data_IF_986259561149
#
_entry.id   IF_986259561149
#
_cell.length_a   1.000
_cell.length_b   1.000
_cell.length_c   1.000
_cell.angle_alpha   90.00
_cell.angle_beta   90.00
_cell.angle_gamma   90.00
#
_symmetry.space_group_name_H-M   'P 1'
#
loop_
_entity.id
_entity.type
_entity.pdbx_description
1 polymer ?
#
# COMPACT_ATOMS: atom_id res chain seq x y z
N UNK A 1 -21.19 -26.12 0.72
CA UNK A 1 -19.81 -26.75 0.84
C UNK A 1 -18.75 -25.54 0.23
N UNK A 2 -19.02 -24.11 0.29
CA UNK A 2 -18.12 -23.59 -0.30
C UNK A 2 -18.79 -22.09 0.31
N UNK A 3 -17.48 -21.09 0.52
CA UNK A 3 -17.51 -19.78 1.44
C UNK A 3 -17.13 -18.96 0.13
N UNK A 4 -17.38 -17.52 0.11
CA UNK A 4 -17.02 -16.67 -0.48
C UNK A 4 -16.79 -15.27 0.46
N UNK A 5 -15.81 -14.50 0.32
CA UNK A 5 -15.51 -13.15 0.66
C UNK A 5 -15.79 -12.03 -0.25
N UNK A 6 -16.34 -11.34 -0.34
CA UNK A 6 -16.68 -9.90 -1.01
C UNK A 6 -16.20 -9.12 -0.45
N UNK A 7 -15.17 -8.84 -1.93
CA UNK A 7 -14.14 -7.41 -1.53
C UNK A 7 -14.99 -6.57 -1.97
N UNK A 8 -15.91 -5.60 -1.33
CA UNK A 8 -16.60 -4.20 -1.54
C UNK A 8 -15.56 -2.87 -1.89
N UNK A 9 -14.26 -3.11 -1.02
CA UNK A 9 -13.27 -1.97 -1.61
C UNK A 9 -12.35 -1.82 -2.76
N UNK A 10 -12.60 -0.92 -3.04
CA UNK A 10 -12.12 -0.37 -4.49
C UNK A 10 -10.59 0.29 -4.42
N UNK A 11 -9.89 0.00 -5.91
CA UNK A 11 -8.59 0.32 -6.19
C UNK A 11 -8.75 1.89 -6.69
N UNK A 12 -8.18 2.55 -6.73
CA UNK A 12 -8.24 4.46 -7.53
C UNK A 12 -6.59 4.27 -8.19
N UNK A 13 -6.44 4.17 -9.65
CA UNK A 13 -5.22 4.63 -10.13
C UNK A 13 -5.41 5.70 -10.80
N UNK A 14 -4.27 7.29 -10.45
CA UNK A 14 -4.66 8.10 -11.26
C UNK A 14 -3.20 8.20 -11.70
N UNK A 15 -3.22 8.90 -13.91
CA UNK A 15 -2.44 8.98 -14.39
C UNK A 15 -2.26 10.68 -14.48
N UNK A 16 -1.55 10.73 -13.73
CA UNK A 16 -1.29 12.52 -13.36
C UNK A 16 -1.12 13.79 -14.45
N UNK A 17 -0.04 12.91 -15.38
CA UNK A 17 0.29 13.59 -15.93
C UNK A 17 -1.03 13.83 -16.91
N UNK A 18 -1.97 12.75 -17.17
CA UNK A 18 -2.80 12.67 -17.77
C UNK A 18 -4.23 13.33 -17.50
N UNK A 19 -4.37 13.60 -16.48
CA UNK A 19 -5.58 13.82 -15.34
C UNK A 19 -6.69 13.08 -15.47
N UNK A 20 -6.44 11.67 -15.71
CA UNK A 20 -7.22 10.74 -15.68
C UNK A 20 -7.14 9.73 -14.21
N UNK A 21 -8.70 9.71 -14.01
CA UNK A 21 -8.37 8.81 -12.51
C UNK A 21 -9.39 7.59 -13.01
N UNK A 22 -8.92 6.56 -12.70
CA UNK A 22 -9.64 5.19 -12.56
C UNK A 22 -10.14 4.60 -11.59
N UNK A 23 -11.15 4.08 -11.48
CA UNK A 23 -11.61 2.87 -10.36
C UNK A 23 -11.59 1.98 -10.43
N UNK A 24 -11.50 1.23 -10.01
CA UNK A 24 -11.21 -0.33 -9.79
C UNK A 24 -11.79 -1.34 -8.73
N UNK A 25 -12.76 -2.20 -9.42
CA UNK A 25 -13.41 -2.83 -8.45
C UNK A 25 -12.89 -4.08 -8.37
N UNK A 26 -12.70 -4.92 -6.84
CA UNK A 26 -12.10 -6.00 -6.92
C UNK A 26 -12.89 -7.64 -7.08
N UNK A 27 -12.22 -8.62 -7.67
CA UNK A 27 -12.79 -9.82 -7.99
C UNK A 27 -13.56 -9.96 -6.38
N UNK A 28 -14.17 -11.53 -6.12
CA UNK A 28 -14.42 -11.55 -5.32
C UNK A 28 -13.46 -12.93 -5.10
N UNK A 29 -13.61 -13.59 -3.11
CA UNK A 29 -12.22 -14.60 -3.33
C UNK A 29 -13.56 -15.98 -3.31
N UNK A 30 -13.59 -17.13 -3.60
CA UNK A 30 -14.26 -18.29 -3.65
C UNK A 30 -13.77 -19.68 -3.25
N UNK A 31 -14.00 -20.16 -2.13
CA UNK A 31 -13.43 -21.19 -1.29
C UNK A 31 -14.77 -22.23 -1.27
N UNK A 32 -13.94 -23.21 -2.38
CA UNK A 32 -14.88 -24.50 -2.05
C UNK A 32 -14.08 -25.76 -1.68
N UNK A 33 -14.87 -26.94 -1.43
CA UNK A 33 -14.53 -28.42 -1.09
C UNK A 33 -14.19 -27.93 0.49
N UNK A 34 -15.20 -27.51 1.42
CA UNK A 34 -15.11 -27.17 3.02
C UNK A 34 -15.53 -28.24 3.78
N UNK A 35 -16.17 -28.86 3.23
CA UNK A 35 -16.87 -30.45 3.87
C UNK A 35 -16.81 -31.91 3.27
N UNK A 36 -16.29 -31.36 1.62
CA UNK A 36 -16.37 -32.91 1.55
C UNK A 36 -15.01 -32.20 -0.29
N UNK A 37 -14.29 -33.54 -0.35
CA UNK A 37 -13.22 -32.99 -1.37
C UNK A 37 -12.00 -32.14 -1.14
N UNK A 38 -11.14 -31.50 -1.97
CA UNK A 38 -10.10 -31.25 -1.54
C UNK A 38 -10.41 -29.90 -1.48
N UNK A 39 -9.76 -28.71 -0.25
CA UNK A 39 -10.37 -27.50 -0.31
C UNK A 39 -9.47 -26.81 -1.42
N UNK A 40 -10.05 -25.87 -2.33
CA UNK A 40 -9.59 -25.16 -3.07
C UNK A 40 -9.87 -23.54 -3.27
N UNK A 41 -9.08 -22.78 -3.59
CA UNK A 41 -9.61 -20.63 -3.50
C UNK A 41 -8.86 -20.55 -5.16
N UNK A 42 -10.22 -19.99 -5.05
CA UNK A 42 -10.49 -19.36 -6.75
C UNK A 42 -11.25 -17.56 -6.37
N UNK A 43 -10.39 -17.02 -7.21
CA UNK A 43 -10.60 -15.35 -7.60
C UNK A 43 -11.84 -15.89 -8.57
N UNK A 44 -12.82 -15.03 -8.28
CA UNK A 44 -13.95 -15.10 -9.18
C UNK A 44 -15.18 -13.62 -9.69
N UNK A 45 -15.80 -13.95 -11.05
CA UNK A 45 -16.67 -12.70 -10.64
C UNK A 45 -16.52 -11.42 -11.88
N UNK A 46 -16.47 -10.23 -12.05
CA UNK A 46 -16.33 -9.31 -12.66
C UNK A 46 -15.71 -7.95 -12.22
N UNK A 47 -14.72 -7.57 -12.72
CA UNK A 47 -14.07 -6.16 -12.06
C UNK A 47 -14.25 -5.33 -13.20
N UNK A 48 -14.60 -4.34 -12.85
CA UNK A 48 -14.60 -3.12 -13.78
C UNK A 48 -13.37 -2.02 -13.62
N UNK A 49 -13.05 -1.63 -14.37
CA UNK A 49 -12.09 -0.12 -15.00
C UNK A 49 -12.50 0.74 -15.18
N UNK A 50 -13.23 1.56 -14.67
CA UNK A 50 -14.06 2.85 -15.23
C UNK A 50 -12.79 4.23 -14.89
N UNK A 51 -12.90 5.05 -15.94
CA UNK A 51 -12.69 6.58 -15.91
C UNK A 51 -13.73 7.25 -16.61
N UNK A 52 -14.47 8.22 -15.11
CA UNK A 52 -15.31 9.26 -15.85
C UNK A 52 -15.13 9.98 -16.66
N UNK A 53 -14.07 10.41 -16.36
CA UNK A 53 -13.56 11.51 -17.64
C UNK A 53 -13.53 11.23 -18.86
N UNK A 54 -12.97 10.19 -19.25
CA UNK A 54 -12.72 9.90 -20.84
C UNK A 54 -13.49 9.19 -21.31
N UNK A 55 -14.45 8.61 -20.20
CA UNK A 55 -15.68 7.55 -20.26
C UNK A 55 -14.98 6.54 -21.01
N UNK A 56 -13.60 6.05 -20.53
CA UNK A 56 -13.13 4.64 -20.28
C UNK A 56 -13.70 3.64 -19.92
N UNK A 57 -14.04 2.52 -20.30
CA UNK A 57 -14.16 1.43 -19.93
C UNK A 57 -13.97 0.10 -20.32
N UNK A 58 -13.52 -1.36 -19.15
CA UNK A 58 -13.45 -2.63 -19.39
C UNK A 58 -13.72 -2.94 -18.54
N UNK A 59 -14.51 -4.28 -19.02
CA UNK A 59 -14.66 -5.43 -17.78
C UNK A 59 -13.63 -6.47 -18.09
N UNK A 60 -13.29 -6.93 -17.06
CA UNK A 60 -12.26 -8.33 -17.01
C UNK A 60 -13.12 -9.41 -16.32
N UNK A 61 -13.03 -10.54 -16.81
CA UNK A 61 -14.01 -11.98 -15.92
C UNK A 61 -13.16 -12.71 -15.59
N UNK A 62 -12.93 -12.74 -14.38
CA UNK A 62 -12.12 -13.92 -13.89
C UNK A 62 -13.07 -14.90 -13.63
N UNK A 63 -12.74 -16.37 -14.61
CA UNK A 63 -13.74 -17.23 -14.22
C UNK A 63 -12.75 -18.33 -13.24
N UNK A 64 -14.06 -18.85 -12.55
CA UNK A 64 -13.58 -20.13 -11.81
C UNK A 64 -12.93 -21.38 -12.14
N UNK A 65 -12.59 -21.53 -13.51
CA UNK A 65 -11.45 -22.57 -14.00
C UNK A 65 -10.51 -21.52 -15.19
N UNK A 66 -9.05 -22.50 -15.14
CA UNK A 66 -7.97 -22.65 -15.86
C UNK A 66 -7.14 -21.15 -15.85
N UNK A 67 -7.64 -20.18 -14.13
CA UNK A 67 -6.69 -19.29 -13.98
C UNK A 67 -7.02 -17.98 -15.21
N UNK A 68 -7.28 -17.79 -16.11
CA UNK A 68 -7.28 -16.94 -17.12
C UNK A 68 -7.97 -15.71 -16.74
N UNK A 69 -8.15 -14.73 -16.69
CA UNK A 69 -8.67 -13.36 -17.01
C UNK A 69 -9.12 -12.81 -18.73
N UNK A 70 -10.12 -13.02 -18.67
CA UNK A 70 -10.78 -12.33 -19.87
C UNK A 70 -11.15 -11.14 -19.67
N UNK A 71 -10.74 -10.36 -20.93
CA UNK A 71 -11.35 -8.70 -21.01
C UNK A 71 -12.51 -8.86 -21.98
N UNK A 72 -13.31 -8.15 -21.70
CA UNK A 72 -14.40 -7.83 -22.24
C UNK A 72 -14.90 -6.32 -22.85
N UNK A 73 -14.28 -5.88 -24.20
CA UNK A 73 -14.93 -4.77 -24.81
C UNK A 73 -16.47 -4.66 -25.14
N UNK A 74 -16.61 -3.18 -24.14
CA UNK A 74 -18.34 -3.47 -24.14
C UNK A 74 -18.59 -2.83 -25.62
N UNK A 75 -17.71 -2.40 -26.07
CA UNK A 75 -17.89 -1.57 -27.61
C UNK A 75 -18.26 -2.44 -28.94
N UNK A 76 -17.51 -3.88 -28.89
CA UNK A 76 -17.41 -4.31 -29.52
C UNK A 76 -18.11 -6.01 -29.00
N UNK A 77 -18.54 -6.16 -27.82
CA UNK A 77 -18.98 -7.12 -27.86
C UNK A 77 -17.65 -8.66 -27.59
N UNK A 78 -16.56 -8.43 -28.43
CA UNK A 78 -15.49 -9.09 -28.23
C UNK A 78 -14.77 -9.46 -26.64
N UNK A 79 -14.78 -11.07 -26.09
CA UNK A 79 -14.08 -11.67 -25.08
C UNK A 79 -13.02 -11.69 -25.28
N UNK A 80 -11.89 -11.79 -25.08
CA UNK A 80 -10.50 -11.96 -25.41
C UNK A 80 -9.41 -12.29 -24.45
N UNK A 81 -8.74 -13.34 -24.15
CA UNK A 81 -7.87 -13.60 -22.89
C UNK A 81 -6.68 -12.47 -22.93
N UNK A 82 -7.24 -11.65 -21.59
CA UNK A 82 -6.20 -10.69 -20.87
C UNK A 82 -5.17 -10.52 -20.42
N UNK A 83 -5.16 -12.22 -19.45
CA UNK A 83 -3.77 -12.20 -18.97
C UNK A 83 -4.30 -13.83 -18.27
N UNK A 84 -3.03 -14.69 -18.89
CA UNK A 84 -2.53 -15.40 -18.23
C UNK A 84 -1.11 -15.77 -17.34
N UNK A 85 -1.31 -16.31 -16.13
CA UNK A 85 0.11 -16.70 -14.98
C UNK A 85 0.66 -17.22 -15.89
N UNK A 86 0.81 -17.63 -16.56
CA UNK A 86 2.39 -18.76 -17.41
C UNK A 86 3.50 -18.36 -16.57
N UNK A 87 4.49 -19.47 -16.43
CA UNK A 87 5.95 -19.35 -15.94
C UNK A 87 6.74 -18.50 -16.11
N UNK A 88 6.64 -18.07 -17.35
CA UNK A 88 7.66 -16.86 -17.79
C UNK A 88 6.77 -15.70 -17.22
N UNK A 89 6.01 -15.53 -17.48
CA UNK A 89 5.03 -13.75 -16.44
C UNK A 89 5.25 -14.16 -15.24
N UNK A 90 5.16 -15.44 -14.21
CA UNK A 90 5.94 -15.64 -12.94
C UNK A 90 7.45 -14.94 -13.01
N UNK A 91 8.01 -15.75 -13.61
CA UNK A 91 8.94 -15.20 -13.29
C UNK A 91 9.80 -13.84 -13.29
N UNK A 92 9.03 -13.05 -14.79
CA UNK A 92 8.74 -11.34 -14.52
C UNK A 92 8.29 -10.76 -13.96
N UNK A 93 8.12 -11.19 -12.32
CA UNK A 93 7.40 -10.83 -11.40
C UNK A 93 8.61 -9.60 -11.04
N UNK A 94 8.23 -8.65 -10.62
CA UNK A 94 8.95 -7.65 -9.93
C UNK A 94 8.94 -8.35 -8.55
N UNK A 95 10.07 -8.22 -7.43
CA UNK A 95 10.72 -8.51 -6.54
C UNK A 95 9.68 -7.52 -5.80
N UNK A 96 8.98 -7.50 -4.37
CA UNK A 96 8.45 -6.57 -3.56
C UNK A 96 9.78 -5.85 -3.00
N UNK A 97 9.94 -4.55 -2.63
CA UNK A 97 10.94 -4.09 -1.61
C UNK A 97 10.01 -4.68 -0.49
N UNK A 98 11.16 -4.82 0.80
CA UNK A 98 10.42 -5.01 1.76
C UNK A 98 11.20 -4.51 2.96
N UNK A 99 10.70 -3.83 4.11
CA UNK A 99 11.40 -3.37 4.83
C UNK A 99 12.02 -4.42 5.85
N UNK A 100 13.50 -4.21 6.43
CA UNK A 100 14.29 -4.84 7.14
C UNK A 100 13.80 -5.37 8.24
N UNK A 101 13.33 -6.49 8.90
CA UNK A 101 13.11 -6.84 10.38
C UNK A 101 13.34 -6.09 11.37
N UNK A 102 14.62 -5.64 11.40
CA UNK A 102 14.97 -4.54 12.08
C UNK A 102 14.98 -3.40 12.19
N UNK A 103 14.69 -2.82 11.49
CA UNK A 103 14.19 -1.30 10.99
C UNK A 103 12.46 -1.73 11.00
N UNK A 104 11.78 -2.59 11.07
CA UNK A 104 10.06 -2.62 11.53
C UNK A 104 9.66 -1.62 12.75
N UNK A 105 9.04 -1.27 13.05
CA UNK A 105 8.16 -0.41 14.43
C UNK A 105 7.66 -1.59 15.04
N UNK A 106 7.07 -1.95 16.17
CA UNK A 106 6.58 -2.54 17.35
C UNK A 106 4.96 -2.72 16.63
N UNK A 107 4.51 -2.00 15.73
CA UNK A 107 3.16 -2.04 15.00
C UNK A 107 2.76 -2.50 13.84
N UNK A 108 4.72 -2.61 13.29
CA UNK A 108 4.34 -3.48 11.80
C UNK A 108 3.81 -4.49 11.58
N UNK A 109 3.31 -5.14 10.69
CA UNK A 109 2.60 -6.57 10.52
C UNK A 109 3.51 -7.68 10.73
N UNK A 110 5.11 -7.51 10.03
CA UNK A 110 5.56 -9.04 9.99
C UNK A 110 5.95 -8.87 11.28
N UNK A 111 6.59 -7.95 12.14
CA UNK A 111 7.05 -7.85 13.75
C UNK A 111 5.99 -7.94 14.45
N UNK A 112 4.80 -7.26 14.55
CA UNK A 112 3.82 -7.74 15.44
C UNK A 112 3.29 -8.96 15.46
N UNK A 113 3.12 -9.85 14.47
CA UNK A 113 2.62 -11.23 13.95
C UNK A 113 3.79 -11.98 14.00
N UNK A 114 4.97 -11.28 14.52
CA UNK A 114 6.37 -13.28 13.96
C UNK A 114 6.09 -13.55 15.17
N UNK A 115 5.32 -14.14 16.32
CA UNK A 115 5.41 -15.17 17.26
C UNK A 115 4.08 -16.53 16.72
N UNK A 116 3.25 -15.50 16.21
CA UNK A 116 1.93 -16.45 15.32
C UNK A 116 2.80 -16.68 13.99
N UNK A 117 3.23 -16.46 13.22
CA UNK A 117 3.99 -16.64 12.22
C UNK A 117 4.89 -17.42 12.16
N UNK A 118 5.86 -17.39 13.49
CA UNK A 118 6.54 -18.52 13.73
C UNK A 118 6.54 -19.79 14.06
N UNK A 119 5.31 -19.71 14.85
CA UNK A 119 4.67 -20.76 15.62
C UNK A 119 3.91 -21.84 13.89
N UNK A 120 3.01 -21.32 13.33
CA UNK A 120 2.76 -21.92 11.75
C UNK A 120 3.82 -22.16 11.22
N UNK A 121 4.78 -21.71 10.96
CA UNK A 121 5.80 -22.35 10.14
C UNK A 121 6.55 -23.56 10.78
N UNK A 122 6.25 -23.51 12.23
CA UNK A 122 6.99 -24.79 13.04
C UNK A 122 5.78 -25.60 12.68
N UNK A 123 4.12 -25.53 12.16
CA UNK A 123 3.75 -26.22 12.54
C UNK A 123 3.03 -26.51 13.90
N UNK A 124 2.99 -25.47 14.55
CA UNK A 124 3.01 -25.63 15.95
C UNK A 124 1.37 -24.91 16.27
N UNK A 125 0.54 -25.39 16.30
CA UNK A 125 -0.89 -24.83 16.21
C UNK A 125 -1.43 -24.17 17.43
N UNK A 126 -1.18 -24.97 18.54
CA UNK A 126 -1.50 -24.54 20.01
C UNK A 126 -1.00 -23.39 20.34
N UNK A 127 0.39 -23.30 20.11
CA UNK A 127 1.29 -22.09 20.02
C UNK A 127 0.76 -21.19 19.19
N UNK A 128 0.44 -21.26 17.88
CA UNK A 128 -0.01 -20.28 17.13
C UNK A 128 -1.70 -19.78 17.42
N UNK A 129 -2.62 -20.14 18.22
CA UNK A 129 -3.62 -19.89 18.80
C UNK A 129 -3.51 -18.92 19.86
N UNK A 130 -2.44 -19.24 21.09
CA UNK A 130 -1.99 -18.81 21.85
C UNK A 130 -1.62 -17.38 22.10
N UNK A 131 -0.31 -17.33 21.04
CA UNK A 131 0.01 -15.76 20.46
C UNK A 131 -1.15 -15.04 19.90
N UNK A 132 -1.77 -15.99 18.84
CA UNK A 132 -3.07 -14.89 18.38
C UNK A 132 -3.86 -14.48 19.47
N UNK A 133 -4.18 -15.03 20.74
CA UNK A 133 -5.29 -14.66 21.93
C UNK A 133 -4.45 -13.95 22.16
N UNK A 134 -3.43 -13.49 22.90
CA UNK A 134 -2.43 -12.49 23.63
C UNK A 134 -2.31 -11.37 22.51
N UNK A 135 -2.17 -11.33 21.30
CA UNK A 135 -2.72 -10.14 20.58
C UNK A 135 -3.96 -9.63 20.13
N UNK A 136 -4.97 -10.16 20.05
CA UNK A 136 -5.96 -9.61 20.35
C UNK A 136 -6.93 -9.02 21.66
N UNK A 137 -6.07 -10.30 22.82
CA UNK A 137 -6.71 -9.67 24.06
C UNK A 137 -6.46 -8.27 24.38
N UNK A 138 -5.10 -8.13 23.74
CA UNK A 138 -4.17 -6.94 24.25
C UNK A 138 -5.06 -5.74 23.48
N UNK A 139 -5.53 -5.59 21.85
CA UNK A 139 -6.00 -4.87 21.21
C UNK A 139 -7.37 -4.76 21.57
N UNK A 140 -8.48 -5.27 22.19
CA UNK A 140 -9.46 -5.14 23.32
C UNK A 140 -9.30 -4.63 24.36
N UNK A 141 -8.09 -5.23 25.25
CA UNK A 141 -8.21 -4.11 26.16
C UNK A 141 -7.46 -2.61 26.22
N UNK A 142 -6.73 -2.19 24.98
CA UNK A 142 -6.46 -1.00 24.43
C UNK A 142 -7.67 -0.22 24.16
N UNK A 143 -8.57 -0.94 23.17
CA UNK A 143 -10.10 -0.50 22.98
C UNK A 143 -10.73 -0.51 24.19
N UNK A 144 -10.79 -0.89 25.00
CA UNK A 144 -11.85 -0.90 26.29
C UNK A 144 -11.32 0.43 27.26
N UNK A 145 -9.86 0.51 27.24
CA UNK A 145 -9.32 1.96 27.86
C UNK A 145 -9.53 2.70 27.00
N UNK A 146 -9.66 2.87 25.34
CA UNK A 146 -10.04 4.23 25.03
C UNK A 146 -11.46 4.52 24.88
N UNK A 147 -11.85 3.50 24.98
CA UNK A 147 -13.69 4.01 25.71
C UNK A 147 -14.12 4.41 26.96
N UNK A 148 -13.16 4.18 27.91
CA UNK A 148 -13.33 4.35 29.23
C UNK A 148 -12.33 5.72 29.92
N UNK A 149 -11.58 6.42 28.85
CA UNK A 149 -10.92 7.58 28.66
C UNK A 149 -11.65 8.61 28.01
N UNK A 150 -12.81 8.10 27.26
CA UNK A 150 -13.16 8.81 26.26
C UNK A 150 -12.39 9.35 25.00
N UNK A 151 -11.25 8.60 24.49
CA UNK A 151 -10.49 9.22 23.84
C UNK A 151 -10.54 8.26 22.55
N UNK A 152 -10.81 8.72 21.44
CA UNK A 152 -11.06 8.36 19.85
C UNK A 152 -9.41 8.02 19.35
N UNK A 153 -9.64 6.85 18.70
CA UNK A 153 -8.52 6.18 17.56
C UNK A 153 -8.82 6.79 16.50
N UNK A 154 -7.58 7.26 16.07
CA UNK A 154 -7.48 8.07 15.42
C UNK A 154 -6.08 7.70 14.40
N UNK A 155 -6.02 7.26 12.98
CA UNK A 155 -5.13 6.50 12.35
C UNK A 155 -4.07 7.43 11.97
N UNK A 156 -3.06 7.08 12.30
CA UNK A 156 -1.67 7.86 11.42
C UNK A 156 -1.59 8.44 10.17
N UNK A 157 -1.42 7.49 9.16
CA UNK A 157 -1.25 8.04 8.21
C UNK A 157 -2.69 8.10 7.12
N UNK A 158 -3.71 8.07 7.43
CA UNK A 158 -4.87 7.86 6.62
C UNK A 158 -5.82 9.14 7.66
N UNK A 159 -6.67 10.07 6.82
CA UNK A 159 -7.96 10.51 7.85
C UNK A 159 -9.00 10.30 6.63
N UNK A 160 -10.20 10.34 7.31
CA UNK A 160 -11.79 10.10 6.83
C UNK A 160 -11.99 11.23 6.15
N UNK A 161 -12.83 11.54 5.35
CA UNK A 161 -13.40 12.37 4.41
C UNK A 161 -14.89 12.07 4.33
N UNK A 162 -15.43 12.76 5.72
CA UNK A 162 -16.96 12.44 5.91
C UNK A 162 -18.19 12.96 4.18
N UNK A 163 -17.10 13.69 3.94
CA UNK A 163 -18.42 14.37 2.38
C UNK A 163 -18.15 12.84 1.40
N UNK A 164 -17.20 11.95 1.18
CA UNK A 164 -17.26 11.22 0.55
C UNK A 164 -17.07 9.78 0.63
N UNK A 165 -16.93 9.95 2.03
CA UNK A 165 -17.37 8.38 3.07
C UNK A 165 -15.82 7.62 2.73
N UNK A 166 -14.34 8.22 2.59
CA UNK A 166 -13.41 7.88 1.76
C UNK A 166 -12.09 8.29 3.26
N UNK A 167 -11.20 7.21 2.77
CA UNK A 167 -10.31 7.55 3.66
C UNK A 167 -8.91 7.61 2.75
N UNK A 168 -8.70 8.76 2.82
CA UNK A 168 -7.48 9.29 1.82
C UNK A 168 -5.88 9.59 3.11
N UNK A 169 -5.34 9.04 2.26
CA UNK A 169 -3.48 9.27 2.70
C UNK A 169 -3.37 10.64 2.80
N UNK A 170 -2.95 11.37 4.19
CA UNK A 170 -2.57 12.19 4.35
C UNK A 170 -1.50 13.31 3.83
N UNK A 171 -0.64 12.30 3.18
CA UNK A 171 0.64 13.03 2.68
C UNK A 171 0.25 13.00 0.74
N UNK A 172 -1.11 12.40 0.30
CA UNK A 172 -0.96 12.38 -1.15
C UNK A 172 -0.11 13.68 -1.96
N UNK A 173 0.52 13.20 -2.41
CA UNK A 173 1.44 13.81 -3.62
C UNK A 173 0.73 13.74 -5.36
N UNK A 174 0.02 14.52 -5.31
CA UNK A 174 -0.72 14.57 -6.67
C UNK A 174 -0.11 15.54 -7.49
N UNK A 175 0.77 16.09 -7.91
CA UNK A 175 1.57 16.62 -8.68
C UNK A 175 2.42 15.97 -9.72
N UNK A 176 2.00 15.67 -10.72
CA UNK A 176 2.98 15.00 -12.29
C UNK A 176 4.39 15.51 -11.47
N UNK A 177 4.73 13.84 -11.94
CA UNK A 177 6.40 13.78 -12.16
C UNK A 177 7.04 14.65 -13.21
N UNK A 178 7.71 15.62 -12.83
CA UNK A 178 9.01 16.25 -13.50
C UNK A 178 10.12 15.62 -13.37
N UNK A 179 10.20 14.91 -14.63
CA UNK A 179 11.68 14.51 -14.91
C UNK A 179 12.87 15.47 -15.21
N UNK A 180 12.95 16.51 -14.86
CA UNK A 180 13.97 17.57 -14.64
C UNK A 180 14.24 18.02 -13.23
N UNK A 181 13.31 18.08 -12.68
CA UNK A 181 13.58 18.25 -10.95
C UNK A 181 13.29 16.88 -10.26
N UNK A 182 12.37 15.86 -10.10
CA UNK A 182 12.23 14.78 -9.11
C UNK A 182 13.92 13.77 -10.01
N UNK A 183 14.29 13.24 -8.76
CA UNK A 183 15.22 11.90 -9.24
C UNK A 183 14.10 10.18 -8.59
N UNK A 184 13.51 10.18 -7.43
CA UNK A 184 13.26 9.34 -6.89
C UNK A 184 12.37 9.58 -6.09
N UNK A 185 11.19 8.64 -5.96
CA UNK A 185 10.24 8.73 -4.48
C UNK A 185 11.00 7.40 -3.67
N UNK A 186 10.62 7.67 -2.28
CA UNK A 186 10.95 6.90 -1.37
C UNK A 186 10.06 7.11 -0.08
N UNK A 187 9.75 6.06 0.82
CA UNK A 187 9.15 5.64 1.58
C UNK A 187 9.91 6.26 3.21
N UNK A 188 9.74 6.63 4.11
CA UNK A 188 10.02 6.71 5.21
C UNK A 188 9.02 7.14 6.27
N UNK A 189 8.56 6.01 7.24
CA UNK A 189 7.94 6.12 8.77
C UNK A 189 6.07 5.82 8.09
N UNK A 190 6.30 5.56 6.56
CA UNK A 190 4.67 5.52 6.25
C UNK A 190 4.72 6.41 5.17
N UNK A 191 5.66 7.82 5.07
CA UNK A 191 5.10 8.90 4.39
C UNK A 191 6.34 8.63 3.02
N UNK A 192 5.46 8.43 1.65
CA UNK A 192 6.10 8.82 0.43
C UNK A 192 6.73 9.99 0.35
N UNK A 193 8.60 10.48 0.03
CA UNK A 193 8.88 11.39 -0.35
C UNK A 193 9.64 11.45 -1.69
N UNK A 194 9.11 12.55 -2.40
CA UNK A 194 9.86 12.74 -3.70
C UNK A 194 11.51 13.69 -3.25
N UNK A 195 12.57 12.66 -3.69
CA UNK A 195 13.63 13.77 -3.71
C UNK A 195 14.01 14.56 -5.10
N UNK A 196 13.93 15.90 -4.71
CA UNK A 196 14.41 16.49 -5.61
C UNK A 196 15.75 17.06 -5.88
N UNK A 197 15.81 17.84 -7.59
CA UNK A 197 17.33 17.81 -7.51
C UNK A 197 17.21 19.52 -7.38
N UNK A 198 17.58 19.88 -6.01
CA UNK A 198 18.07 20.88 -5.32
C UNK A 198 19.14 21.54 -6.50
N UNK A 199 19.04 22.32 -7.47
CA UNK A 199 20.28 23.13 -8.03
C UNK A 199 20.75 24.26 -6.90
N UNK A 200 21.61 23.88 -6.58
CA UNK A 200 22.27 24.77 -5.37
C UNK A 200 22.14 26.11 -6.09
N UNK A 201 21.37 26.94 -5.99
CA UNK A 201 21.58 28.20 -6.68
C UNK A 201 21.74 29.09 -5.13
N UNK A 202 23.28 28.69 -5.52
CA UNK A 202 24.13 30.04 -4.12
C UNK A 202 23.94 31.00 -5.47
N UNK A 203 23.61 32.24 -4.78
CA UNK A 203 23.69 33.71 -5.01
C UNK A 203 21.92 33.92 -4.88
N UNK A 204 21.56 35.05 -3.84
CA UNK A 204 20.61 36.11 -4.08
C UNK A 204 20.75 36.18 -2.34
N UNK A 205 21.53 37.03 -1.67
CA UNK A 205 21.67 38.16 -0.40
C UNK A 205 20.66 39.37 -1.28
N UNK A 206 19.42 38.69 -0.98
CA UNK A 206 18.57 40.59 -0.40
C UNK A 206 17.70 40.46 0.21
N UNK A 207 17.54 40.55 1.56
CA UNK A 207 16.63 40.69 2.26
C UNK A 207 15.76 42.37 1.92
N UNK A 208 14.66 42.04 0.84
CA UNK A 208 13.95 43.10 0.98
C UNK A 208 12.74 42.80 1.56
N UNK A 209 12.61 43.89 2.96
CA UNK A 209 10.97 43.95 3.53
C UNK A 209 10.76 44.10 2.62
N UNK A 210 9.02 43.77 2.29
CA UNK A 210 7.97 44.05 1.96
C UNK A 210 7.01 44.59 3.23
N UNK A 211 6.89 45.73 3.53
CA UNK A 211 5.83 46.58 4.06
C UNK A 211 4.33 46.09 3.69
N UNK A 212 3.20 45.72 4.75
CA UNK A 212 1.76 45.73 4.74
C UNK A 212 1.59 46.97 3.42
N UNK A 213 0.23 46.43 2.68
CA UNK A 213 -0.69 47.15 2.45
C UNK A 213 -1.82 46.33 2.42
N UNK A 214 -2.89 46.65 3.60
CA UNK A 214 -4.14 46.22 3.63
C UNK A 214 -4.64 47.66 2.56
N UNK A 215 -6.12 46.86 2.14
CA UNK A 215 -6.90 47.05 1.40
C UNK A 215 -8.17 47.16 1.38
N UNK A 216 -8.90 47.87 2.30
CA UNK A 216 -10.52 47.26 2.67
C UNK A 216 -11.18 47.44 1.70
N UNK A 217 -12.23 46.61 1.44
CA UNK A 217 -13.55 46.56 0.89
C UNK A 217 -14.75 46.15 1.44
N UNK A 218 -15.93 47.19 1.36
CA UNK A 218 -16.79 47.01 2.26
C UNK A 218 -17.89 46.18 2.18
N UNK A 219 -18.39 45.78 3.78
CA UNK A 219 -19.78 45.29 4.05
C UNK A 219 -20.92 46.20 3.42
N UNK A 220 -21.93 45.23 3.04
CA UNK A 220 -22.76 45.87 3.15
C UNK A 220 -24.19 44.38 3.90
N UNK A 221 -24.63 44.61 4.48
CA UNK A 221 -25.26 44.28 5.52
C UNK A 221 -26.83 44.26 5.33
N UNK A 222 -27.83 43.16 5.76
CA UNK A 222 -29.47 43.05 6.02
C UNK A 222 -29.75 41.93 5.14
N UNK A 223 -30.74 40.89 6.15
CA UNK A 223 -31.34 40.96 6.86
C UNK A 223 -32.00 39.43 7.68
N UNK A 224 -32.53 39.76 8.91
CA UNK A 224 -33.19 38.46 9.27
C UNK A 224 -33.95 37.40 8.48
N UNK A 225 -34.07 35.96 9.04
CA UNK A 225 -35.41 35.36 9.09
C UNK A 225 -35.01 34.47 10.03
N UNK A 226 -35.60 34.49 11.46
CA UNK A 226 -35.92 33.42 12.68
C UNK A 226 -37.08 32.50 12.00
N UNK A 227 -37.08 31.54 13.18
CA UNK A 227 -37.82 30.45 13.54
C UNK A 227 -37.43 28.83 13.08
N UNK A 228 -37.27 27.58 13.51
CA UNK A 228 -37.95 27.49 14.97
C UNK A 228 -37.13 26.18 15.40
N UNK A 229 -37.16 25.93 16.78
CA UNK A 229 -36.96 24.38 17.23
C UNK A 229 -38.21 23.59 16.94
N UNK A 230 -37.71 22.19 16.82
CA UNK A 230 -38.11 21.05 17.45
C UNK A 230 -37.13 19.83 17.83
N UNK A 231 -37.13 19.28 18.67
CA UNK A 231 -36.85 18.36 19.03
C UNK A 231 -37.06 17.01 18.13
N UNK A 232 -36.47 15.66 17.73
CA UNK A 232 -37.18 14.46 18.62
C UNK A 232 -35.44 13.34 18.69
N UNK A 233 -35.75 12.58 19.36
CA UNK A 233 -34.73 11.15 19.75
C UNK A 233 -36.20 10.53 18.87
N UNK A 234 -35.54 9.10 18.52
CA UNK A 234 -35.07 8.08 19.27
C UNK A 234 -33.81 7.49 18.68
N UNK A 235 -32.96 7.14 19.15
CA UNK A 235 -32.19 5.51 19.43
C UNK A 235 -32.49 4.77 18.16
N UNK A 236 -31.73 4.01 17.49
CA UNK A 236 -31.21 2.49 17.61
C UNK A 236 -29.35 2.23 17.05
N UNK A 237 -29.77 1.39 17.76
CA UNK A 237 -28.55 0.47 18.27
C UNK A 237 -27.80 -0.02 17.16
N UNK A 238 -26.54 0.07 16.45
CA UNK A 238 -25.71 -0.94 15.49
C UNK A 238 -24.36 -1.03 15.97
N UNK A 239 -24.01 -2.06 16.74
CA UNK A 239 -22.74 -2.35 16.61
C UNK A 239 -21.64 -3.05 15.22
N UNK A 240 -21.42 -2.27 14.73
CA UNK A 240 -20.45 -2.89 13.51
C UNK A 240 -18.99 -3.01 13.95
N UNK A 241 -18.62 -3.95 14.63
CA UNK A 241 -17.32 -4.62 14.81
C UNK A 241 -16.27 -5.18 13.79
N UNK A 242 -15.64 -3.99 13.35
CA UNK A 242 -14.42 -4.72 11.83
C UNK A 242 -13.89 -5.69 12.57
N UNK A 243 -13.86 -6.74 11.88
CA UNK A 243 -12.85 -7.81 12.25
C UNK A 243 -11.55 -7.54 10.96
N UNK A 244 -10.69 -6.93 11.22
CA UNK A 244 -9.61 -6.69 10.84
C UNK A 244 -8.63 -8.21 10.47
N UNK A 245 -9.26 -9.33 9.84
CA UNK A 245 -8.34 -9.84 9.25
C UNK A 245 -7.22 -9.75 8.33
N UNK A 246 -5.73 -10.12 8.78
CA UNK A 246 -5.37 -9.73 8.45
C UNK A 246 -4.22 -11.49 7.91
N UNK A 247 -4.29 -12.73 7.41
CA UNK A 247 -3.94 -13.67 7.54
C UNK A 247 -2.87 -13.41 6.38
N UNK A 248 -1.45 -14.19 6.96
CA UNK A 248 -0.48 -14.44 6.19
C UNK A 248 -0.43 -15.60 5.20
N UNK A 249 -0.62 -15.27 4.25
CA UNK A 249 -0.49 -16.75 3.28
C UNK A 249 0.76 -17.59 3.85
N UNK A 250 0.42 -19.25 4.28
CA UNK A 250 1.31 -20.06 4.06
C UNK A 250 2.19 -20.54 2.80
N UNK A 251 3.61 -20.17 2.82
CA UNK A 251 4.05 -20.35 1.44
C UNK A 251 4.44 -21.99 1.77
N UNK A 252 3.87 -22.69 0.30
CA UNK A 252 4.26 -24.42 0.48
C UNK A 252 4.85 -24.65 -1.08
N UNK A 253 6.05 -24.60 -1.25
CA UNK A 253 7.02 -25.10 -2.08
C UNK A 253 7.19 -26.57 -1.11
N UNK A 254 6.66 -27.32 -2.28
CA UNK A 254 7.49 -28.44 -2.25
C UNK A 254 8.66 -28.46 -2.92
N UNK A 255 9.63 -29.47 -1.86
CA UNK A 255 10.94 -30.10 -2.73
C UNK A 255 10.99 -30.50 -3.36
N UNK A 256 11.91 -31.18 -3.84
CA UNK A 256 12.68 -32.40 -4.87
C UNK A 256 13.88 -31.91 -4.29
N UNK A 257 14.05 -33.11 -3.24
CA UNK A 257 15.57 -33.10 -2.65
C UNK A 257 16.02 -34.10 -3.66
N UNK A 258 17.69 -33.54 -3.46
CA UNK A 258 18.89 -34.77 -4.09
C UNK A 258 19.89 -34.08 -3.05
N UNK A 259 20.16 -35.08 -2.22
CA UNK A 259 21.51 -34.39 -1.45
C UNK A 259 22.86 -34.53 -1.42
N UNK A 260 23.43 -33.78 -0.91
CA UNK A 260 25.06 -33.87 -0.58
C UNK A 260 25.42 -33.43 0.18
N UNK A 261 25.35 -33.60 1.36
CA UNK A 261 26.26 -32.96 2.93
C UNK A 261 28.18 -33.02 2.20
N UNK A 262 28.34 -31.71 2.45
CA UNK A 262 30.11 -31.39 2.66
C UNK A 262 30.36 -29.89 3.72
N UNK A 263 30.36 -29.72 4.87
CA UNK A 263 32.09 -29.19 5.22
C UNK A 263 31.34 -27.85 5.22
N UNK A 264 31.61 -27.43 6.55
CA UNK A 264 32.13 -25.98 7.17
C UNK A 264 32.96 -25.23 5.89
N UNK A 265 32.75 -23.48 5.55
CA UNK A 265 33.76 -22.35 5.21
C UNK A 265 34.00 -22.60 4.13
N UNK A 266 32.75 -21.21 2.97
CA UNK A 266 33.65 -21.08 1.87
C UNK A 266 32.72 -19.33 2.19
N UNK A 267 33.74 -18.36 1.79
CA UNK A 267 33.12 -16.81 1.84
C UNK A 267 32.44 -17.30 0.65
N UNK A 268 31.29 -16.44 0.77
CA UNK A 268 30.18 -16.22 -0.57
C UNK A 268 31.16 -15.18 -1.72
N UNK A 269 31.50 -16.03 -3.05
CA UNK A 269 32.41 -14.78 -4.35
C UNK A 269 31.47 -14.08 -4.72
N UNK A 270 29.96 -14.38 -4.40
CA UNK A 270 28.69 -12.58 -4.93
C UNK A 270 29.25 -11.80 -4.10
N UNK A 271 29.11 -12.24 -2.75
CA UNK A 271 29.86 -10.75 -1.79
C UNK A 271 30.73 -9.94 -1.77
N UNK A 272 31.89 -10.86 -2.45
CA UNK A 272 33.27 -10.51 -2.88
C UNK A 272 33.26 -9.63 -3.69
N UNK A 273 32.66 -9.95 -4.98
CA UNK A 273 32.67 -8.80 -5.97
C UNK A 273 31.36 -7.57 -5.96
N UNK A 274 30.34 -7.87 -5.27
CA UNK A 274 29.40 -6.41 -4.65
C UNK A 274 30.50 -5.77 -4.09
N UNK A 275 31.20 -5.95 -2.71
CA UNK A 275 32.24 -5.18 -1.86
C UNK A 275 33.35 -4.61 -2.78
N UNK A 276 34.03 -5.19 -4.03
CA UNK A 276 35.21 -4.89 -4.83
C UNK A 276 34.65 -3.49 -5.38
N UNK A 277 33.38 -4.05 -6.34
CA UNK A 277 32.53 -2.83 -7.27
C UNK A 277 32.23 -1.46 -5.93
N UNK A 278 32.01 -1.74 -5.08
CA UNK A 278 31.76 -0.61 -4.34
C UNK A 278 32.89 0.53 -4.24
N UNK A 279 34.26 -0.73 -3.90
CA UNK A 279 35.53 0.14 -3.61
C UNK A 279 36.05 0.67 -4.73
N UNK A 280 35.47 0.29 -6.24
CA UNK A 280 36.11 0.85 -7.17
C UNK A 280 35.48 2.24 -7.28
N UNK A 281 33.67 1.84 -7.17
CA UNK A 281 33.50 3.50 -7.23
C UNK A 281 33.92 4.51 -6.30
N UNK A 282 33.80 4.04 -5.08
CA UNK A 282 34.97 5.15 -4.33
C UNK A 282 35.91 5.39 -4.38
N UNK A 283 36.85 4.57 -4.66
CA UNK A 283 38.16 5.30 -5.67
C UNK A 283 37.98 6.00 -7.03
N UNK A 284 37.30 6.03 -7.50
CA UNK A 284 36.70 6.84 -9.07
C UNK A 284 36.21 8.10 -8.57
N UNK A 285 35.28 8.30 -7.31
CA UNK A 285 34.33 9.25 -6.75
C UNK A 285 35.94 10.18 -6.62
N UNK A 286 36.70 9.79 -5.47
CA UNK A 286 38.05 10.07 -4.86
C UNK A 286 38.95 10.75 -6.16
N UNK A 287 39.23 10.25 -7.23
CA UNK A 287 39.62 10.72 -8.03
C UNK A 287 39.26 11.99 -9.16
N UNK A 288 37.87 11.84 -9.15
CA UNK A 288 37.09 13.07 -9.79
C UNK A 288 37.21 14.27 -8.82
N UNK A 289 37.01 13.85 -7.52
CA UNK A 289 37.26 15.32 -6.57
C UNK A 289 38.57 15.69 -6.76
N UNK A 290 39.64 15.19 -6.75
CA UNK A 290 40.77 15.36 -6.72
C UNK A 290 40.93 16.29 -8.13
N UNK A 291 40.51 15.70 -9.03
CA UNK A 291 40.88 16.66 -10.59
C UNK A 291 39.61 18.13 -10.53
N UNK A 292 38.73 17.64 -9.98
CA UNK A 292 37.88 18.99 -10.14
C UNK A 292 38.79 19.96 -8.79
N UNK A 293 39.48 19.47 -8.29
CA UNK A 293 40.30 20.51 -7.12
C UNK A 293 41.52 21.20 -8.07
N UNK A 294 41.93 20.45 -8.73
CA UNK A 294 43.27 20.80 -9.43
C UNK A 294 43.12 21.40 -10.59
N UNK A 295 41.51 21.85 -11.34
CA UNK A 295 41.16 22.41 -12.25
C UNK A 295 40.42 23.92 -11.47
N UNK A 296 40.54 23.46 -10.12
CA UNK A 296 39.81 25.05 -9.19
C UNK A 296 40.73 25.97 -8.83
N UNK A 297 42.62 25.37 -8.69
CA UNK A 297 43.73 25.81 -8.88
C UNK A 297 43.69 26.69 -10.54
#
# INVERSE_FOLDING_TARGET
NSLSALLDGKAKLMFLNRGEDYIITMPYAHCKGILYGTMTMELGGKVTIDCEKTNHRAELEFKLKDGEVHINELKNGNAEVFWNPTSEVRKQRLKRHIVLFEEQTDFESERLWQHVTSAINKGDQHKATQEKFVLEEEQRNAARERRENGTEWKPLLFRHDSTTDEWRYKYEDLRPWDPLNDIAQFEKNGILQTMERHLSTRMSNHKATCINNQITLHKRSTKDCRRRKTSDQPSNHSQNTESSCSTPESVQELSDDDGKYLGFGSLCTQCGKEMNQLKEIRSAVLSLQRAQQDIRR
#
